data_IF_035997605324
#
_entry.id   IF_035997605324
#
_cell.length_a   1.000
_cell.length_b   1.000
_cell.length_c   1.000
_cell.angle_alpha   90.00
_cell.angle_beta   90.00
_cell.angle_gamma   90.00
#
_symmetry.space_group_name_H-M   'P 1'
#
loop_
_entity.id
_entity.type
_entity.pdbx_description
1 polymer ?
#
# COMPACT_ATOMS: atom_id res chain seq x y z
N UNK A 1 75.51 27.33 -27.39
CA UNK A 1 74.28 27.00 -27.07
C UNK A 1 73.42 26.20 -27.68
N UNK A 2 72.51 25.03 -27.17
CA UNK A 2 71.62 24.22 -27.99
C UNK A 2 70.17 24.51 -27.03
N UNK A 3 69.30 24.64 -27.97
CA UNK A 3 67.99 24.76 -27.39
C UNK A 3 67.55 23.73 -27.44
N UNK A 4 66.85 23.15 -25.69
CA UNK A 4 66.02 22.15 -25.97
C UNK A 4 64.94 22.88 -26.60
N UNK A 5 64.62 21.90 -27.46
CA UNK A 5 63.00 21.70 -27.89
C UNK A 5 61.87 20.78 -26.82
N UNK A 6 60.92 21.97 -26.48
CA UNK A 6 59.44 21.39 -25.73
C UNK A 6 58.95 20.29 -26.70
N UNK A 7 58.50 19.17 -26.68
CA UNK A 7 57.79 18.24 -27.13
C UNK A 7 56.71 18.47 -26.07
N UNK A 8 56.03 19.35 -27.49
CA UNK A 8 54.03 18.92 -27.24
C UNK A 8 53.65 17.64 -27.19
N UNK A 9 52.79 16.86 -26.31
CA UNK A 9 52.27 15.72 -26.55
C UNK A 9 51.11 16.36 -26.69
N UNK A 10 50.66 15.57 -28.20
CA UNK A 10 49.77 15.68 -28.62
C UNK A 10 48.39 14.42 -28.36
N UNK A 11 47.77 15.05 -27.36
CA UNK A 11 46.88 13.38 -27.00
C UNK A 11 46.21 13.68 -28.24
N UNK A 12 45.62 12.54 -28.87
CA UNK A 12 45.03 11.91 -29.80
C UNK A 12 43.34 11.67 -29.47
N UNK A 13 42.63 12.24 -30.04
CA UNK A 13 41.38 11.86 -29.20
C UNK A 13 40.84 10.26 -29.78
N UNK A 14 41.95 9.30 -29.64
CA UNK A 14 41.16 7.79 -29.32
C UNK A 14 41.59 7.11 -28.31
N UNK A 15 42.12 7.99 -27.66
CA UNK A 15 42.44 7.69 -25.86
C UNK A 15 41.05 7.92 -24.79
N UNK A 16 39.98 7.81 -25.27
CA UNK A 16 39.35 8.51 -24.26
C UNK A 16 37.91 7.30 -24.25
N UNK A 17 38.03 6.38 -24.99
CA UNK A 17 37.23 5.25 -25.18
C UNK A 17 37.11 3.48 -24.42
N UNK A 18 37.81 3.93 -23.26
CA UNK A 18 38.23 2.84 -22.75
C UNK A 18 37.76 2.87 -21.28
N UNK A 19 36.87 3.41 -20.41
CA UNK A 19 36.23 3.58 -19.16
C UNK A 19 34.90 3.52 -19.27
N UNK A 20 33.98 2.60 -20.04
CA UNK A 20 32.47 2.32 -19.27
C UNK A 20 32.53 1.87 -18.97
N UNK A 21 32.77 1.65 -17.30
CA UNK A 21 32.83 0.63 -16.33
C UNK A 21 31.22 0.34 -16.24
N UNK A 22 30.60 -0.63 -16.63
CA UNK A 22 29.72 -1.16 -16.74
C UNK A 22 29.08 -1.25 -14.90
N UNK A 23 28.66 -0.07 -14.20
CA UNK A 23 27.99 0.14 -13.59
C UNK A 23 26.94 -1.44 -13.66
N UNK A 24 27.21 -2.30 -11.86
CA UNK A 24 26.22 -3.46 -12.22
C UNK A 24 25.01 -2.84 -11.66
N UNK A 25 23.75 -3.14 -12.60
CA UNK A 25 22.48 -2.85 -12.79
C UNK A 25 22.30 -3.83 -11.38
N UNK A 26 21.96 -3.25 -10.28
CA UNK A 26 21.33 -3.38 -8.98
C UNK A 26 20.21 -4.14 -9.40
N UNK A 27 19.61 -5.33 -9.64
CA UNK A 27 18.64 -5.96 -9.79
C UNK A 27 17.99 -5.34 -8.25
N UNK A 28 16.51 -4.58 -8.93
CA UNK A 28 15.65 -4.43 -7.72
C UNK A 28 14.62 -5.66 -7.25
N UNK A 29 15.11 -6.54 -6.42
CA UNK A 29 13.85 -6.97 -5.74
C UNK A 29 12.92 -6.18 -5.36
N UNK A 30 11.51 -7.10 -6.49
CA UNK A 30 10.28 -6.22 -5.92
C UNK A 30 9.99 -7.27 -4.40
N UNK A 31 8.88 -6.62 -3.90
CA UNK A 31 8.33 -7.04 -2.93
C UNK A 31 7.25 -8.63 -3.05
N UNK A 32 7.65 -9.25 -2.12
CA UNK A 32 7.01 -10.37 -2.39
C UNK A 32 5.43 -10.29 -1.63
N UNK A 33 4.50 -10.43 -2.81
CA UNK A 33 2.94 -10.64 -2.09
C UNK A 33 2.90 -12.23 -1.69
N UNK A 34 2.49 -11.99 -0.12
CA UNK A 34 2.04 -13.67 0.51
C UNK A 34 1.05 -13.82 0.36
N UNK A 35 -0.06 -15.06 0.00
CA UNK A 35 -1.55 -14.69 -0.25
C UNK A 35 -1.66 -15.76 1.18
N UNK A 36 -2.43 -15.72 1.88
CA UNK A 36 -2.82 -16.25 3.08
C UNK A 36 -4.21 -16.50 3.55
N UNK A 37 -4.53 -17.50 3.77
CA UNK A 37 -6.40 -18.32 4.38
C UNK A 37 -6.56 -17.48 5.27
N UNK A 38 -8.09 -17.41 5.02
CA UNK A 38 -8.72 -16.20 6.55
C UNK A 38 -9.01 -17.34 7.62
N UNK A 39 -8.59 -16.52 8.99
CA UNK A 39 -8.66 -17.10 10.19
C UNK A 39 -10.27 -16.73 11.34
N UNK A 40 -10.42 -17.07 12.07
CA UNK A 40 -11.86 -16.54 13.00
C UNK A 40 -11.28 -15.64 13.60
N UNK A 41 -9.67 -15.44 13.62
CA UNK A 41 -9.56 -13.69 14.22
C UNK A 41 -9.42 -12.70 12.96
N UNK A 42 -9.37 -13.52 11.36
CA UNK A 42 -9.79 -12.36 10.58
C UNK A 42 -11.19 -11.85 10.73
N UNK A 43 -12.13 -13.03 11.01
CA UNK A 43 -13.42 -12.41 11.05
C UNK A 43 -14.10 -11.85 11.64
N UNK A 44 -13.40 -12.36 12.76
CA UNK A 44 -13.72 -11.16 13.89
C UNK A 44 -13.45 -9.82 13.74
N UNK A 45 -12.31 -9.10 13.30
CA UNK A 45 -11.53 -8.21 13.08
C UNK A 45 -12.21 -7.56 11.98
N UNK A 46 -12.31 -7.89 11.00
CA UNK A 46 -13.35 -7.63 10.22
C UNK A 46 -14.50 -7.38 10.05
N UNK A 47 -15.35 -7.87 11.37
CA UNK A 47 -16.85 -7.47 11.34
C UNK A 47 -16.62 -6.20 11.83
N UNK A 48 -15.41 -5.76 13.11
CA UNK A 48 -15.37 -4.46 13.06
C UNK A 48 -15.51 -3.10 11.90
N UNK A 49 -14.38 -3.72 10.75
CA UNK A 49 -14.20 -2.53 9.58
C UNK A 49 -15.31 -2.91 8.81
N UNK A 50 -15.86 -3.75 8.98
CA UNK A 50 -17.54 -3.29 8.45
C UNK A 50 -18.75 -2.82 9.30
N UNK A 51 -18.68 -2.87 10.35
CA UNK A 51 -19.44 -2.25 11.06
C UNK A 51 -19.14 -0.46 11.22
N UNK A 52 -17.84 0.06 10.87
CA UNK A 52 -17.22 0.97 10.56
C UNK A 52 -17.86 1.56 9.23
N UNK A 53 -17.65 0.78 8.53
CA UNK A 53 -18.43 1.44 7.11
C UNK A 53 -19.75 1.30 7.20
N UNK A 54 -20.66 0.78 7.95
CA UNK A 54 -21.59 0.81 7.86
C UNK A 54 -21.82 2.12 8.55
N UNK A 55 -20.93 3.04 8.97
CA UNK A 55 -21.59 4.34 9.03
C UNK A 55 -20.48 5.67 8.86
N UNK A 56 -19.50 5.31 7.31
CA UNK A 56 -19.19 6.07 6.90
C UNK A 56 -20.26 7.16 5.79
N UNK A 57 -19.69 8.03 5.18
CA UNK A 57 -20.02 8.98 4.11
C UNK A 57 -20.45 7.69 3.13
N UNK A 58 -19.77 6.59 2.90
CA UNK A 58 -19.81 5.58 1.75
C UNK A 58 -19.86 4.18 2.54
N UNK A 59 -20.12 2.87 2.38
CA UNK A 59 -19.28 2.00 3.15
C UNK A 59 -18.09 1.52 3.13
N UNK A 60 -17.38 2.26 3.41
CA UNK A 60 -16.24 1.94 3.51
C UNK A 60 -15.32 2.07 4.89
N UNK A 61 -14.73 0.73 5.69
CA UNK A 61 -14.55 1.15 6.98
C UNK A 61 -13.38 0.27 6.84
N UNK A 62 -12.50 0.84 8.04
CA UNK A 62 -11.15 -0.14 8.39
C UNK A 62 -10.48 -0.17 9.97
N UNK A 63 -9.97 -1.34 10.11
CA UNK A 63 -9.39 -1.18 11.30
C UNK A 63 -7.62 -1.82 10.65
N UNK A 64 -6.87 -1.06 12.17
CA UNK A 64 -5.45 -0.81 12.19
C UNK A 64 -4.93 -2.05 13.26
N UNK A 65 -4.44 -2.88 13.81
CA UNK A 65 -4.31 -4.19 14.50
C UNK A 65 -3.40 -4.25 14.43
N UNK A 66 -2.49 -4.72 15.95
CA UNK A 66 -1.16 -5.33 16.09
C UNK A 66 -1.89 -6.65 17.49
N UNK A 67 -1.15 -7.68 17.15
CA UNK A 67 -1.48 -8.86 17.93
C UNK A 67 -2.75 -8.94 18.65
N UNK A 68 -3.61 -8.98 17.11
CA UNK A 68 -5.46 -8.95 17.37
C UNK A 68 -5.89 -7.86 18.59
N UNK A 69 -5.21 -6.53 18.68
CA UNK A 69 -5.27 -5.71 19.31
C UNK A 69 -5.97 -4.48 18.43
N UNK A 70 -7.12 -3.91 18.34
CA UNK A 70 -7.20 -2.58 17.93
C UNK A 70 -6.71 -1.61 18.27
N UNK A 71 -5.82 -1.07 17.43
CA UNK A 71 -5.09 0.30 17.85
C UNK A 71 -5.58 1.61 17.20
N UNK A 72 -6.24 1.99 16.34
CA UNK A 72 -7.44 2.44 15.18
C UNK A 72 -8.18 2.06 14.38
N UNK A 73 -9.14 2.86 14.29
CA UNK A 73 -10.43 2.16 13.16
C UNK A 73 -10.34 3.86 12.50
N UNK A 74 -11.47 3.43 10.90
CA UNK A 74 -11.26 4.36 10.45
C UNK A 74 -12.84 4.19 9.15
N UNK A 75 -13.58 5.07 9.26
CA UNK A 75 -14.24 5.25 7.79
C UNK A 75 -14.57 6.23 6.76
N UNK A 76 -15.29 6.00 6.19
CA UNK A 76 -14.70 7.16 4.92
C UNK A 76 -15.83 8.11 5.14
N UNK A 77 -15.35 9.29 5.41
CA UNK A 77 -15.16 11.21 5.76
C UNK A 77 -15.11 11.76 4.59
N UNK A 78 -15.14 11.10 3.19
CA UNK A 78 -15.24 12.21 2.38
C UNK A 78 -15.86 13.31 2.28
N UNK A 79 -17.13 13.21 2.58
CA UNK A 79 -18.32 14.31 2.45
C UNK A 79 -18.36 15.17 3.90
N UNK A 80 -17.82 14.34 5.31
CA UNK A 80 -17.73 15.37 6.23
C UNK A 80 -17.06 16.04 6.52
N UNK A 81 -15.65 15.51 6.04
CA UNK A 81 -14.47 16.36 5.97
C UNK A 81 -14.31 17.16 5.20
N UNK A 82 -15.03 17.68 3.58
CA UNK A 82 -15.09 17.50 2.59
C UNK A 82 -13.24 17.36 1.31
N UNK A 83 -12.92 15.96 1.83
CA UNK A 83 -12.07 15.19 1.37
C UNK A 83 -12.05 14.39 0.86
N UNK A 84 -11.50 14.45 -0.25
CA UNK A 84 -11.94 13.23 -1.51
C UNK A 84 -10.77 12.21 -1.32
N UNK A 85 -10.28 12.05 -0.53
CA UNK A 85 -9.24 10.95 -0.03
C UNK A 85 -9.13 10.61 1.32
N UNK A 86 -10.46 11.14 2.22
CA UNK A 86 -10.54 10.25 3.37
C UNK A 86 -11.26 9.38 3.16
N UNK A 87 -10.85 8.09 2.55
CA UNK A 87 -11.21 6.95 2.67
C UNK A 87 -10.83 6.08 3.93
N UNK A 88 -11.73 5.09 4.62
CA UNK A 88 -11.35 4.63 5.65
C UNK A 88 -10.25 4.02 6.58
N UNK A 89 -9.51 3.67 4.90
CA UNK A 89 -8.13 3.16 5.15
C UNK A 89 -6.81 4.06 5.67
N UNK A 90 -7.36 5.67 5.02
CA UNK A 90 -6.48 6.73 5.33
C UNK A 90 -6.84 7.43 6.52
N UNK A 91 -8.41 7.67 6.68
CA UNK A 91 -8.64 7.50 8.07
C UNK A 91 -8.15 7.20 9.41
N UNK A 92 -8.08 5.56 9.04
CA UNK A 92 -7.43 5.03 10.15
C UNK A 92 -6.24 4.88 10.34
N UNK A 93 -5.11 5.14 9.65
CA UNK A 93 -4.34 5.26 9.20
C UNK A 93 -3.44 6.75 9.59
N UNK A 94 -4.28 7.80 9.83
CA UNK A 94 -4.13 9.54 9.93
C UNK A 94 -3.95 8.93 11.34
N UNK A 95 -5.61 8.55 12.24
CA UNK A 95 -6.30 8.19 13.31
C UNK A 95 -4.52 7.75 14.41
N UNK A 96 -4.42 6.15 13.75
CA UNK A 96 -3.13 5.23 14.07
C UNK A 96 -2.00 6.98 14.56
N UNK A 97 -1.36 7.28 13.50
CA UNK A 97 -0.27 8.17 12.99
C UNK A 97 -0.69 9.52 14.42
N UNK A 98 -1.64 10.04 14.56
CA UNK A 98 -1.77 10.96 15.43
C UNK A 98 -1.34 10.22 16.65
N UNK A 99 -1.70 9.45 16.71
CA UNK A 99 -1.70 8.27 18.45
C UNK A 99 -0.45 8.04 18.73
N UNK A 100 0.07 7.38 18.34
CA UNK A 100 1.42 6.59 18.03
C UNK A 100 2.28 6.64 17.26
N UNK A 101 2.18 7.57 16.12
CA UNK A 101 3.55 7.73 15.02
C UNK A 101 3.76 6.84 14.60
N UNK A 102 4.93 6.85 13.58
CA UNK A 102 4.77 6.47 12.24
C UNK A 102 5.76 4.93 12.48
N UNK A 103 6.63 4.97 13.20
CA UNK A 103 7.57 3.78 13.75
C UNK A 103 6.46 2.76 14.35
N UNK A 104 5.52 2.66 15.04
CA UNK A 104 4.88 1.83 15.44
C UNK A 104 3.96 0.95 14.46
N UNK A 105 3.64 1.79 13.15
CA UNK A 105 2.57 1.57 12.29
C UNK A 105 3.36 0.35 11.51
N UNK A 106 4.42 0.05 11.62
CA UNK A 106 5.37 -1.04 10.83
C UNK A 106 4.84 -2.71 11.44
N UNK A 107 4.62 -2.87 9.97
CA UNK A 107 4.00 -4.81 10.58
C UNK A 107 2.75 -4.75 11.18
N UNK A 108 1.87 -3.49 11.51
CA UNK A 108 0.65 -3.58 11.58
C UNK A 108 -0.31 -4.51 10.75
N UNK A 109 -1.41 -5.02 10.32
CA UNK A 109 -2.33 -5.66 10.12
C UNK A 109 -3.51 -4.41 9.66
N UNK A 110 -3.55 -4.15 9.01
CA UNK A 110 -5.29 -3.92 8.01
C UNK A 110 -6.13 -4.29 7.66
N UNK A 111 -6.93 -4.40 8.00
CA UNK A 111 -8.50 -4.94 7.96
C UNK A 111 -9.07 -3.86 7.07
N UNK A 112 -10.04 -4.03 6.32
CA UNK A 112 -11.17 -2.95 5.10
C UNK A 112 -12.31 -3.45 4.65
N UNK A 113 -13.26 -3.34 4.95
CA UNK A 113 -14.77 -3.69 3.78
C UNK A 113 -14.30 -4.08 2.85
N UNK A 114 -13.78 -3.18 2.19
CA UNK A 114 -13.37 -3.84 0.70
C UNK A 114 -11.82 -3.71 0.13
N UNK A 115 -11.25 -4.13 -0.83
CA UNK A 115 -9.92 -3.74 -1.35
C UNK A 115 -9.63 -2.83 -1.67
N UNK A 116 -8.92 -2.55 -1.14
CA UNK A 116 -8.02 -1.21 -1.11
C UNK A 116 -7.97 -0.34 -2.44
N UNK A 117 -8.51 0.45 -2.71
CA UNK A 117 -8.22 1.43 -4.07
C UNK A 117 -6.53 2.05 -4.28
N UNK A 118 -6.24 2.17 -5.38
CA UNK A 118 -4.80 2.36 -5.63
C UNK A 118 -4.02 3.64 -4.69
N UNK A 119 -5.03 4.27 -4.51
CA UNK A 119 -4.57 5.08 -3.56
C UNK A 119 -4.28 5.12 -1.83
N UNK A 120 -5.32 4.25 -1.40
CA UNK A 120 -4.97 3.35 0.03
C UNK A 120 -3.99 2.36 -0.23
N UNK A 121 -4.03 1.48 -1.08
CA UNK A 121 -3.18 0.49 -0.97
C UNK A 121 -1.68 1.21 -1.10
N UNK A 122 -0.92 1.75 -1.95
CA UNK A 122 0.21 3.07 -2.02
C UNK A 122 0.71 3.20 -0.39
N UNK A 123 -0.94 3.99 0.03
CA UNK A 123 -0.08 4.47 1.67
C UNK A 123 0.12 3.41 2.36
N UNK A 124 -1.15 2.25 2.27
CA UNK A 124 -0.58 0.98 3.17
C UNK A 124 0.65 0.51 2.88
N UNK A 125 1.06 0.50 2.23
CA UNK A 125 2.85 0.19 1.59
C UNK A 125 3.79 1.03 1.91
N UNK A 126 3.25 2.52 2.09
CA UNK A 126 4.32 3.68 2.20
C UNK A 126 4.62 4.04 4.00
N UNK A 127 3.79 2.89 4.58
CA UNK A 127 3.35 3.34 6.14
C UNK A 127 4.33 1.84 6.35
N UNK A 128 4.73 0.86 5.95
CA UNK A 128 4.80 -0.34 6.22
C UNK A 128 4.10 -0.94 7.17
N UNK A 129 2.53 -1.15 7.15
CA UNK A 129 1.71 -2.04 7.05
C UNK A 129 2.43 -3.43 6.23
N UNK A 130 2.39 -4.49 7.45
CA UNK A 130 2.98 -5.88 6.92
C UNK A 130 1.75 -6.44 6.27
N UNK A 131 0.56 -6.73 6.31
CA UNK A 131 -0.49 -7.83 6.17
C UNK A 131 -1.77 -6.68 6.29
N UNK A 132 -2.18 -7.08 4.99
CA UNK A 132 -4.12 -6.55 4.34
C UNK A 132 -4.74 -7.53 4.37
N UNK A 133 -5.67 -7.54 5.14
CA UNK A 133 -6.97 -8.08 5.03
C UNK A 133 -8.48 -7.29 4.34
N UNK A 134 -9.23 -7.94 3.40
CA UNK A 134 -10.11 -7.18 2.93
C UNK A 134 -11.12 -7.96 3.15
N UNK A 135 -12.73 -7.62 2.96
CA UNK A 135 -13.97 -8.32 2.67
C UNK A 135 -13.90 -7.99 1.04
N UNK A 136 -15.10 -7.33 0.71
CA UNK A 136 -15.58 -6.90 -0.82
C UNK A 136 -13.96 -6.81 -1.86
N UNK A 137 -13.99 -7.76 -3.04
CA UNK A 137 -12.54 -7.43 -3.86
C UNK A 137 -13.04 -6.10 -4.51
N UNK A 138 -12.20 -5.62 -5.74
CA UNK A 138 -12.41 -4.51 -6.58
C UNK A 138 -13.55 -5.14 -7.44
N UNK A 139 -12.99 -6.25 -7.74
CA UNK A 139 -14.49 -6.78 -8.94
C UNK A 139 -15.25 -6.69 -8.58
N UNK A 140 -15.87 -6.98 -7.14
CA UNK A 140 -16.92 -7.44 -6.78
C UNK A 140 -17.44 -5.79 -6.02
N UNK A 141 -16.51 -4.88 -5.96
CA UNK A 141 -17.42 -3.62 -5.40
C UNK A 141 -17.61 -2.68 -7.13
N UNK A 142 -16.39 -2.52 -7.99
CA UNK A 142 -17.06 -2.10 -9.00
C UNK A 142 -18.61 -2.93 -9.89
N UNK A 143 -19.14 -3.47 -9.52
CA UNK A 143 -20.66 -3.82 -9.44
C UNK A 143 -21.54 -2.80 -8.81
N UNK A 144 -21.28 -2.54 -7.67
CA UNK A 144 -21.85 -1.14 -7.29
C UNK A 144 -21.86 0.22 -7.02
N UNK A 145 -20.16 0.34 -7.56
CA UNK A 145 -20.00 2.03 -6.96
C UNK A 145 -18.71 1.68 -8.68
N UNK A 146 -18.05 3.06 -9.13
CA UNK A 146 -16.96 2.98 -9.83
C UNK A 146 -15.83 2.51 -8.66
N UNK A 147 -14.59 2.25 -9.49
CA UNK A 147 -13.56 1.05 -9.31
C UNK A 147 -12.88 2.08 -10.52
N UNK A 148 -11.09 2.29 -9.23
CA UNK A 148 -10.00 2.23 -10.35
C UNK A 148 -9.18 0.39 -10.06
N UNK A 149 -9.25 -0.13 -11.40
CA UNK A 149 -9.36 -1.52 -11.70
C UNK A 149 -7.92 -1.84 -11.41
N UNK A 150 -7.10 -1.59 -10.11
CA UNK A 150 -5.81 -2.05 -10.13
C UNK A 150 -5.87 -3.24 -8.69
N UNK A 151 -6.14 -4.18 -9.06
CA UNK A 151 -6.05 -4.65 -7.64
C UNK A 151 -4.46 -4.45 -6.62
N UNK A 152 -5.10 -4.49 -5.57
CA UNK A 152 -4.00 -4.56 -3.83
C UNK A 152 -2.80 -5.50 -4.71
N UNK A 153 -2.57 -6.35 -4.97
CA UNK A 153 -1.41 -7.27 -5.30
C UNK A 153 -0.91 -6.99 -5.95
N UNK A 154 -1.13 -5.90 -7.73
CA UNK A 154 -0.32 -5.66 -8.09
C UNK A 154 0.37 -4.57 -7.83
N UNK A 155 -0.35 -3.34 -7.43
CA UNK A 155 0.43 -2.43 -6.61
C UNK A 155 1.78 -2.93 -5.52
N UNK A 156 1.38 -4.18 -4.99
CA UNK A 156 2.62 -4.37 -3.67
C UNK A 156 3.51 -5.11 -4.59
N UNK A 157 3.13 -6.49 -6.08
CA UNK A 157 4.26 -6.33 -6.64
C UNK A 157 5.35 -5.41 -7.47
N UNK A 158 4.96 -4.43 -7.76
CA UNK A 158 5.50 -3.27 -8.10
C UNK A 158 6.34 -2.69 -6.97
N UNK A 159 6.28 -2.52 -6.42
CA UNK A 159 7.15 -1.93 -5.29
C UNK A 159 8.81 -2.56 -4.43
N UNK A 160 9.55 -2.06 -4.01
CA UNK A 160 10.86 -2.41 -4.04
C UNK A 160 10.98 -2.62 -2.36
N UNK A 161 9.71 -2.14 -1.34
CA UNK A 161 10.06 -1.54 -0.13
C UNK A 161 10.27 -3.19 0.60
N UNK A 162 9.00 -3.64 1.15
CA UNK A 162 8.74 -5.02 2.05
C UNK A 162 7.61 -5.71 1.21
N UNK A 163 7.83 -6.91 1.50
CA UNK A 163 6.83 -8.28 1.56
C UNK A 163 5.18 -7.91 2.06
N UNK A 164 4.37 -7.82 1.73
CA UNK A 164 3.24 -7.90 2.57
C UNK A 164 2.43 -9.10 2.23
N UNK A 165 1.46 -9.58 3.42
CA UNK A 165 0.94 -10.59 3.39
C UNK A 165 -0.39 -9.96 3.03
N UNK A 166 -1.34 -10.86 2.13
CA UNK A 166 -2.78 -10.09 1.60
C UNK A 166 -3.90 -11.20 1.89
N UNK A 167 -5.07 -11.11 2.42
CA UNK A 167 -6.07 -12.25 2.95
C UNK A 167 -7.31 -11.50 2.14
N UNK A 168 -7.72 -11.86 1.01
CA UNK A 168 -9.21 -11.39 0.36
C UNK A 168 -10.37 -12.03 0.75
N UNK A 169 -11.62 -11.95 0.73
CA UNK A 169 -12.63 -12.52 0.56
C UNK A 169 -13.26 -12.60 1.89
N UNK A 170 -12.54 -12.12 2.90
CA UNK A 170 -13.01 -12.12 4.19
C UNK A 170 -14.77 -11.42 4.61
N UNK A 171 -15.54 -12.22 4.85
CA UNK A 171 -17.25 -11.81 4.66
C UNK A 171 -17.37 -10.36 3.64
N UNK A 172 -17.27 -11.38 2.53
CA UNK A 172 -17.26 -10.20 1.32
C UNK A 172 -19.23 -9.76 0.89
N UNK A 173 -19.72 -11.22 1.52
CA UNK A 173 -20.97 -10.32 1.32
C UNK A 173 -21.68 -9.94 2.26
N UNK A 174 -21.26 -9.83 3.14
CA UNK A 174 -21.91 -8.63 3.97
C UNK A 174 -21.58 -7.90 4.27
N UNK A 175 -19.67 -7.26 3.76
CA UNK A 175 -19.53 -5.72 3.39
C UNK A 175 -20.43 -5.44 1.68
N UNK A 176 -20.19 -5.83 0.78
CA UNK A 176 -21.71 -5.84 -0.02
C UNK A 176 -22.64 -5.50 0.46
N UNK A 177 -23.50 -6.22 1.11
CA UNK A 177 -24.57 -5.76 1.29
C UNK A 177 -24.82 -4.18 1.87
N UNK A 178 -23.49 -3.67 2.50
CA UNK A 178 -24.00 -2.45 3.06
C UNK A 178 -24.25 -1.64 1.83
N UNK A 179 -24.27 -1.58 0.38
CA UNK A 179 -24.23 -0.91 -0.94
C UNK A 179 -25.87 -1.41 -1.27
N UNK A 180 -26.54 0.04 -1.18
CA UNK A 180 -27.71 -0.22 -1.03
C UNK A 180 -27.70 -0.36 -2.82
N UNK A 181 -29.04 -0.75 -3.17
CA UNK A 181 -29.80 -0.78 -4.42
C UNK A 181 -29.95 0.87 -4.70
#
# INVERSE_FOLDING_TARGET
>A
MRGEGKRQMVMTRRSIVAAAAALPLASQAFAKVVQSPATQEDERLMKLAIAEAANGDFPFGAVITRDGEVLATGRNLGIQLQDPTAHGEIVAIRSFLAKYGPEKLKGTTLYTSGEPCAMCMGATIWCGIGRLVYAASIDQLATKIGQIMILSAEIATETPFQDIEITGGVLADEALALFKS
#
